data_IF_660305585561
#
_entry.id   IF_660305585561
#
_cell.length_a   1.000
_cell.length_b   1.000
_cell.length_c   1.000
_cell.angle_alpha   90.00
_cell.angle_beta   90.00
_cell.angle_gamma   90.00
#
_symmetry.space_group_name_H-M   'P 1'
#
loop_
_entity.id
_entity.type
_entity.pdbx_description
1 polymer ?
#
# COMPACT_ATOMS: atom_id res chain seq x y z
N UNK A 1 12.96 14.24 -19.87
CA UNK A 1 12.57 12.77 -19.63
C UNK A 1 11.97 12.10 -17.76
N UNK A 2 10.64 12.41 -18.07
CA UNK A 2 10.06 12.18 -16.66
C UNK A 2 10.26 10.44 -16.06
N UNK A 3 10.92 10.59 -15.24
CA UNK A 3 11.10 9.11 -14.49
C UNK A 3 10.24 8.59 -13.88
N UNK A 4 8.96 9.04 -13.97
CA UNK A 4 7.87 8.25 -13.14
C UNK A 4 7.68 6.86 -13.41
N UNK A 5 7.97 6.03 -12.61
CA UNK A 5 7.06 4.51 -12.90
C UNK A 5 6.03 4.26 -12.13
N UNK A 6 5.39 3.69 -13.22
CA UNK A 6 3.64 3.18 -12.36
C UNK A 6 4.15 2.13 -12.12
N UNK A 7 3.60 1.24 -11.29
CA UNK A 7 3.54 -0.08 -11.10
C UNK A 7 1.89 -0.12 -9.76
N UNK A 8 1.80 -1.18 -10.89
CA UNK A 8 0.44 -1.83 -10.61
C UNK A 8 0.27 -2.65 -9.54
N UNK A 9 -0.76 -2.04 -8.78
CA UNK A 9 -0.64 -2.79 -7.11
C UNK A 9 -1.96 -3.70 -6.72
N UNK A 10 -2.16 -4.58 -6.01
CA UNK A 10 -3.78 -5.19 -6.14
C UNK A 10 -4.46 -5.00 -5.05
N UNK A 11 -4.44 -3.27 -4.96
CA UNK A 11 -4.96 -3.15 -3.89
C UNK A 11 -6.28 -2.13 -4.39
N UNK A 12 -7.21 -2.60 -3.79
CA UNK A 12 -8.57 -1.98 -4.19
C UNK A 12 -9.59 -1.09 -3.14
N UNK A 13 -9.28 -1.36 -1.73
CA UNK A 13 -9.39 -0.75 -0.57
C UNK A 13 -8.57 0.82 -0.17
N UNK A 14 -9.19 1.58 -1.07
CA UNK A 14 -8.00 3.10 -0.54
C UNK A 14 -8.27 3.43 1.40
N UNK A 15 -9.39 3.30 1.64
CA UNK A 15 -8.84 3.27 3.68
C UNK A 15 -8.37 2.02 4.20
N UNK A 16 -8.23 1.37 3.67
CA UNK A 16 -7.23 0.06 4.55
C UNK A 16 -6.18 0.51 3.81
N UNK A 17 -5.30 0.88 2.48
CA UNK A 17 -4.46 1.27 2.20
C UNK A 17 -3.81 2.54 3.01
N UNK A 18 -4.94 3.41 2.97
CA UNK A 18 -4.43 4.43 3.79
C UNK A 18 -4.15 4.37 5.39
N UNK A 19 -4.55 3.07 6.14
CA UNK A 19 -4.22 3.10 7.13
C UNK A 19 -3.27 2.24 7.67
N UNK A 20 -2.62 1.23 6.84
CA UNK A 20 -1.30 0.69 6.13
C UNK A 20 -0.44 1.68 6.05
N UNK A 21 -0.66 2.53 4.99
CA UNK A 21 0.95 3.72 4.66
C UNK A 21 0.55 4.56 6.19
N UNK A 22 0.15 5.21 7.01
CA UNK A 22 -0.13 5.33 8.39
C UNK A 22 0.21 5.01 9.39
N UNK A 23 -0.17 3.43 9.61
CA UNK A 23 0.55 2.35 10.49
C UNK A 23 2.15 2.15 10.07
N UNK A 24 2.17 1.79 9.30
CA UNK A 24 4.10 2.20 8.32
C UNK A 24 4.62 3.32 8.99
N UNK A 25 4.38 4.10 9.73
CA UNK A 25 4.34 5.93 9.54
C UNK A 25 4.68 6.62 8.82
N UNK A 26 4.03 6.07 7.44
CA UNK A 26 4.48 7.06 6.64
C UNK A 26 3.04 8.32 6.64
N UNK A 27 4.05 9.72 6.19
CA UNK A 27 3.32 10.92 6.05
C UNK A 27 2.25 10.90 4.74
N UNK A 28 1.38 10.60 4.71
CA UNK A 28 0.02 10.13 3.73
C UNK A 28 -1.08 11.53 3.42
N UNK A 29 -0.62 12.22 2.86
CA UNK A 29 -1.55 13.79 2.14
C UNK A 29 -2.54 13.18 0.77
N UNK A 30 -3.82 13.13 0.90
CA UNK A 30 -4.65 12.51 -0.14
C UNK A 30 -5.34 13.58 -0.84
N UNK A 31 -5.79 13.71 -2.13
CA UNK A 31 -5.40 14.27 -3.63
C UNK A 31 -4.91 15.12 -3.45
N UNK A 32 -3.79 15.00 -3.46
CA UNK A 32 -2.72 15.85 -3.60
C UNK A 32 -1.32 15.49 -4.88
N UNK A 33 -0.38 16.30 -5.05
CA UNK A 33 0.55 16.19 -6.27
C UNK A 33 1.78 15.43 -6.01
N UNK A 34 1.66 13.91 -6.28
CA UNK A 34 3.52 13.32 -6.08
C UNK A 34 4.47 14.48 -7.18
N UNK A 35 5.65 15.04 -5.93
CA UNK A 35 6.77 15.62 -6.66
C UNK A 35 7.72 14.59 -6.78
N UNK A 36 8.04 15.05 -7.77
CA UNK A 36 9.14 14.08 -8.71
C UNK A 36 10.58 14.72 -9.21
N UNK A 37 11.38 14.11 -10.32
CA UNK A 37 12.93 15.32 -10.83
C UNK A 37 12.30 16.31 -11.19
N UNK A 38 13.06 17.63 -11.26
CA UNK A 38 12.94 18.60 -11.94
C UNK A 38 11.57 19.37 -12.15
N UNK A 39 10.85 19.21 -11.18
CA UNK A 39 9.57 19.98 -10.35
C UNK A 39 8.11 19.54 -11.55
N UNK A 40 8.83 18.29 -12.05
CA UNK A 40 7.71 17.04 -12.72
C UNK A 40 6.35 16.81 -11.03
N UNK A 41 5.32 16.96 -11.85
CA UNK A 41 4.48 16.54 -10.62
C UNK A 41 3.13 15.63 -11.44
N UNK A 42 2.82 14.63 -10.56
CA UNK A 42 1.93 13.86 -10.77
C UNK A 42 0.31 13.40 -9.59
N UNK A 43 -1.06 13.95 -10.18
CA UNK A 43 -1.92 13.59 -9.14
C UNK A 43 -2.07 12.15 -8.98
N UNK A 44 -2.51 11.84 -7.64
CA UNK A 44 -2.13 10.72 -7.08
C UNK A 44 -3.46 10.60 -5.72
N UNK A 45 -4.37 10.01 -5.65
CA UNK A 45 -5.22 9.67 -4.25
C UNK A 45 -4.39 9.65 -3.15
N UNK A 46 -3.40 9.22 -3.17
CA UNK A 46 -2.53 8.98 -1.63
C UNK A 46 -1.23 9.07 -1.76
N UNK A 47 -0.69 10.03 -1.38
CA UNK A 47 0.36 10.54 -1.78
C UNK A 47 1.70 10.96 -0.17
N UNK A 48 2.24 10.21 -0.78
CA UNK A 48 3.86 10.05 0.78
C UNK A 48 4.60 11.00 0.52
N UNK A 49 4.56 11.87 1.61
CA UNK A 49 5.58 12.88 1.57
C UNK A 49 7.13 12.54 2.06
N UNK A 50 8.06 12.70 1.00
CA UNK A 50 9.38 12.31 1.61
C UNK A 50 10.03 13.30 1.84
N UNK A 51 11.17 13.58 2.09
CA UNK A 51 12.15 14.54 2.92
C UNK A 51 13.02 14.95 1.71
N UNK A 52 13.19 14.19 0.81
CA UNK A 52 14.16 14.12 -0.07
C UNK A 52 13.34 14.95 -1.43
N UNK A 53 11.92 15.22 -1.68
CA UNK A 53 11.17 16.18 -2.53
C UNK A 53 11.24 15.11 -3.30
N UNK A 54 10.93 14.01 -3.29
CA UNK A 54 10.71 12.80 -4.43
C UNK A 54 9.47 11.71 -3.76
N UNK A 55 8.43 12.43 -3.62
CA UNK A 55 7.04 11.73 -2.83
C UNK A 55 6.37 10.09 -4.27
N UNK A 56 5.69 9.87 -3.40
CA UNK A 56 5.39 8.39 -3.56
C UNK A 56 3.67 8.71 -3.73
N UNK A 57 3.04 8.74 -5.00
CA UNK A 57 1.72 8.55 -4.95
C UNK A 57 1.08 7.51 -5.25
N UNK A 58 -0.27 6.80 -4.37
CA UNK A 58 -1.21 6.07 -5.11
C UNK A 58 -2.39 6.61 -5.95
N UNK A 59 -2.54 6.41 -6.86
CA UNK A 59 -3.58 6.61 -8.13
C UNK A 59 -4.36 5.57 -8.27
N UNK A 60 -5.49 5.77 -7.71
CA UNK A 60 -6.53 4.94 -8.69
C UNK A 60 -6.91 4.53 -10.00
N UNK A 61 -6.76 3.43 -10.44
CA UNK A 61 -7.20 3.19 -11.67
C UNK A 61 -8.23 1.84 -12.22
N UNK A 62 -9.24 2.36 -12.38
CA UNK A 62 -10.53 1.33 -12.50
C UNK A 62 -10.39 0.96 -10.94
N UNK A 63 -10.16 -0.09 -10.93
CA UNK A 63 -11.12 -1.08 -9.23
C UNK A 63 -9.34 -1.13 -8.87
N UNK A 64 -7.84 -0.94 -9.15
CA UNK A 64 -7.09 -1.06 -8.20
C UNK A 64 -6.34 0.38 -8.54
N UNK A 65 -5.17 0.39 -7.54
CA UNK A 65 -4.48 1.50 -7.32
C UNK A 65 -3.37 0.88 -8.05
N UNK A 66 -2.68 2.28 -8.67
CA UNK A 66 -1.04 2.15 -8.91
C UNK A 66 -0.34 2.93 -8.10
N UNK A 67 1.11 2.67 -7.67
CA UNK A 67 2.31 3.25 -7.20
C UNK A 67 2.70 3.60 -8.37
N UNK A 68 2.55 4.86 -8.38
CA UNK A 68 3.55 6.22 -9.36
C UNK A 68 4.51 6.94 -8.57
N UNK A 69 6.07 6.61 -9.01
CA UNK A 69 6.98 7.52 -8.00
C UNK A 69 8.18 7.37 -9.00
N UNK A 70 8.72 8.60 -8.92
CA UNK A 70 9.80 8.36 -9.09
C UNK A 70 10.98 7.43 -7.86
N UNK A 71 11.15 6.26 -8.68
CA UNK A 71 12.31 5.37 -7.69
C UNK A 71 13.62 5.55 -7.66
N UNK A 72 14.14 6.67 -8.32
CA UNK A 72 15.63 6.36 -8.95
C UNK A 72 15.93 7.78 -8.13
N UNK A 73 15.23 9.09 -8.16
CA UNK A 73 15.01 10.37 -6.86
C UNK A 73 14.69 9.89 -5.14
N UNK A 74 14.00 8.82 -5.27
CA UNK A 74 13.33 8.61 -4.04
C UNK A 74 14.08 7.84 -3.03
N UNK A 75 15.67 7.67 -4.13
CA UNK A 75 16.09 5.98 -3.24
C UNK A 75 15.46 4.72 -2.59
N UNK A 76 14.63 4.48 -3.02
CA UNK A 76 13.66 3.25 -2.49
C UNK A 76 13.89 2.13 -3.10
N UNK A 77 13.45 1.14 -2.66
CA UNK A 77 13.40 -0.41 -3.62
C UNK A 77 12.14 -0.10 -3.95
N UNK A 78 11.40 -0.05 -5.07
CA UNK A 78 10.34 -0.56 -5.57
C UNK A 78 10.14 -1.71 -5.03
N UNK A 79 10.45 -2.70 -5.53
CA UNK A 79 10.18 -4.46 -4.84
C UNK A 79 9.90 -4.65 -3.12
N UNK A 80 10.49 -4.09 -2.72
CA UNK A 80 10.52 -3.96 -0.95
C UNK A 80 9.19 -3.54 -0.34
N UNK A 81 9.41 -1.89 -1.16
CA UNK A 81 8.24 -0.83 -0.63
C UNK A 81 7.25 -1.84 -1.10
N UNK A 82 6.83 -2.29 -2.06
CA UNK A 82 5.13 -2.76 -2.72
C UNK A 82 4.80 -4.29 -1.52
N UNK A 83 6.42 -4.80 -1.89
CA UNK A 83 5.81 -6.01 -0.51
C UNK A 83 5.58 -5.82 0.71
N UNK A 84 6.27 -4.83 1.29
CA UNK A 84 5.70 -4.18 2.55
C UNK A 84 4.50 -3.90 2.73
N UNK A 85 3.56 -2.86 1.92
CA UNK A 85 2.61 -2.50 2.15
C UNK A 85 1.04 -3.75 1.58
N UNK A 86 1.43 -4.77 0.27
CA UNK A 86 0.84 -5.72 0.14
C UNK A 86 1.04 -6.64 1.17
N UNK A 87 1.67 -6.97 1.83
CA UNK A 87 1.71 -8.06 3.22
C UNK A 87 0.63 -7.29 4.05
N UNK A 88 0.97 -6.03 4.51
CA UNK A 88 -0.15 -5.48 5.12
C UNK A 88 -1.17 -5.13 4.98
N UNK A 89 -1.12 -4.96 3.54
CA UNK A 89 -2.89 -4.92 3.04
C UNK A 89 -3.27 -6.17 3.03
N UNK A 90 -2.96 -7.08 2.77
CA UNK A 90 -3.35 -8.64 2.50
C UNK A 90 -3.90 -8.89 3.86
N UNK A 91 -2.56 -8.64 4.79
CA UNK A 91 -3.64 -9.04 6.27
C UNK A 91 -4.62 -8.57 6.90
N UNK A 92 -4.71 -6.93 6.54
CA UNK A 92 -5.64 -6.10 7.54
C UNK A 92 -6.83 -6.69 6.33
N UNK A 93 -6.53 -6.59 5.35
CA UNK A 93 -8.33 -7.04 4.29
C UNK A 93 -8.52 -7.87 4.78
N UNK A 94 -7.98 -9.22 5.04
CA UNK A 94 -8.08 -10.32 5.48
C UNK A 94 -8.53 -10.37 6.98
N UNK A 95 -8.10 -9.44 7.72
CA UNK A 95 -8.92 -9.30 9.33
C UNK A 95 -10.61 -8.75 8.51
N UNK A 96 -10.40 -7.49 8.44
CA UNK A 96 -11.66 -6.89 7.90
C UNK A 96 -12.64 -7.56 6.99
N UNK A 97 -12.14 -8.48 6.22
CA UNK A 97 -13.16 -9.56 5.89
C UNK A 97 -14.06 -10.33 6.59
N UNK A 98 -12.97 -10.96 7.97
CA UNK A 98 -13.19 -12.08 8.73
C UNK A 98 -14.50 -11.42 9.30
N UNK A 99 -14.13 -10.08 10.28
CA UNK A 99 -14.82 -9.35 11.29
C UNK A 99 -15.98 -9.13 10.19
N UNK A 100 -16.08 -8.65 8.85
CA UNK A 100 -17.67 -7.94 8.26
C UNK A 100 -17.78 -9.27 8.03
N UNK A 101 -17.28 -10.48 7.60
CA UNK A 101 -18.44 -11.66 7.27
C UNK A 101 -19.18 -12.51 8.86
N UNK A 102 -18.72 -11.89 9.87
CA UNK A 102 -19.02 -12.76 11.05
C UNK A 102 -18.04 -14.60 10.82
N UNK A 103 -16.68 -14.23 10.38
CA UNK A 103 -15.54 -15.12 11.10
C UNK A 103 -15.51 -14.74 12.29
N UNK A 104 -14.89 -15.93 12.68
CA UNK A 104 -13.44 -15.47 13.85
C UNK A 104 -11.75 -16.08 13.70
N UNK A 105 -10.98 -15.14 14.02
CA UNK A 105 -9.86 -15.84 13.50
C UNK A 105 -9.78 -16.77 14.71
N UNK A 106 -9.54 -17.79 14.65
CA UNK A 106 -9.37 -19.29 15.19
C UNK A 106 -8.01 -19.09 15.72
N UNK A 107 -6.73 -19.33 14.22
CA UNK A 107 -5.39 -19.37 14.82
C UNK A 107 -4.78 -18.80 13.51
N UNK A 108 -3.57 -17.67 13.81
CA UNK A 108 -2.75 -16.68 13.30
C UNK A 108 -1.38 -17.38 13.70
N UNK A 109 -1.00 -18.33 12.39
CA UNK A 109 0.85 -18.96 12.61
C UNK A 109 1.48 -18.27 11.35
N UNK A 110 2.17 -17.96 12.13
CA UNK A 110 3.67 -17.53 11.11
C UNK A 110 4.62 -18.56 11.48
N UNK A 111 4.54 -19.56 10.07
CA UNK A 111 5.48 -20.66 9.97
C UNK A 111 6.93 -20.49 9.62
N UNK A 112 7.52 -20.94 9.97
CA UNK A 112 9.06 -20.83 10.13
C UNK A 112 10.07 -20.15 9.10
N UNK A 113 9.37 -20.77 7.39
CA UNK A 113 9.59 -20.33 6.22
C UNK A 113 9.02 -18.63 6.04
N UNK A 114 7.90 -18.00 6.83
CA UNK A 114 7.61 -16.85 7.08
C UNK A 114 6.33 -16.70 6.42
N UNK A 115 5.67 -17.51 6.02
CA UNK A 115 4.21 -17.87 5.26
C UNK A 115 3.22 -17.84 6.89
N UNK A 116 2.51 -16.78 6.61
CA UNK A 116 1.26 -16.20 7.48
C UNK A 116 -0.12 -16.74 7.02
N UNK A 117 -0.28 -18.32 7.62
CA UNK A 117 -1.29 -18.82 7.72
C UNK A 117 -2.41 -18.36 8.50
N UNK A 118 -3.55 -17.86 8.45
CA UNK A 118 -4.81 -17.78 8.69
C UNK A 118 -5.57 -18.77 8.82
N UNK A 119 -6.46 -19.47 9.84
CA UNK A 119 -7.59 -20.26 10.48
C UNK A 119 -8.34 -19.62 10.57
N UNK A 120 -9.58 -19.33 9.76
CA UNK A 120 -10.89 -18.85 10.14
C UNK A 120 -12.06 -19.56 10.36
N UNK A 121 -12.68 -19.65 11.29
CA UNK A 121 -13.92 -20.27 11.86
C UNK A 121 -15.10 -19.94 11.80
N UNK A 122 -16.07 -20.15 11.39
CA UNK A 122 -17.39 -19.82 11.36
C UNK A 122 -18.58 -20.97 12.75
N UNK A 123 -18.79 -20.14 13.99
CA UNK A 123 -19.32 -20.78 14.70
C UNK A 123 -20.79 -20.63 14.10
N UNK A 124 -21.79 -21.21 13.75
CA UNK A 124 -23.40 -21.42 13.15
C UNK A 124 -23.78 -22.22 14.57
#
# INVERSE_FOLDING_TARGET
MSHFTTIKVQIKNGEILHQVLKELGHKVECNTFVRGYQGDTTEAEYVIRQTNGYDLGFRRRSENYELVADFWGARINQQEFINSISQKYAHKTLMATVQEQGFNIEDEEILEDGTVRVVVGRWV
#
